data_IF_812287129461
#
_entry.id   IF_812287129461
#
_cell.length_a   1.000
_cell.length_b   1.000
_cell.length_c   1.000
_cell.angle_alpha   90.00
_cell.angle_beta   90.00
_cell.angle_gamma   90.00
#
_symmetry.space_group_name_H-M   'P 1'
#
loop_
_entity.id
_entity.type
_entity.pdbx_description
1 polymer ?
#
# COMPACT_ATOMS: atom_id res chain seq x y z
N UNK A 1 2.71 -5.39 18.89
CA UNK A 1 2.47 -3.87 18.56
C UNK A 1 3.90 -3.99 17.82
N UNK A 2 4.43 -2.75 17.66
CA UNK A 2 5.20 -2.08 16.52
C UNK A 2 5.84 -0.63 16.98
N UNK A 3 7.09 -0.85 17.91
CA UNK A 3 8.14 -0.23 18.29
C UNK A 3 6.81 0.87 19.39
N UNK A 4 6.51 -0.32 20.07
CA UNK A 4 5.66 0.35 21.51
C UNK A 4 4.05 0.57 21.17
N UNK A 5 4.01 1.19 19.84
CA UNK A 5 2.84 1.33 19.45
C UNK A 5 1.73 0.06 18.79
N UNK A 6 0.43 -0.11 19.91
CA UNK A 6 -0.85 -0.70 19.74
C UNK A 6 -1.52 -0.97 17.86
N UNK A 7 -0.93 -1.84 17.67
CA UNK A 7 -1.50 -2.43 15.70
C UNK A 7 -3.07 -2.48 15.98
N UNK A 8 -3.90 -1.34 15.86
CA UNK A 8 -5.61 -1.44 15.86
C UNK A 8 -6.25 -2.30 14.37
N UNK A 9 -7.40 -2.97 14.97
CA UNK A 9 -7.59 -3.05 13.27
C UNK A 9 -8.28 -1.91 12.66
N UNK A 10 -8.50 -0.97 12.93
CA UNK A 10 -9.02 0.60 12.37
C UNK A 10 -7.42 0.63 11.49
N UNK A 11 -6.60 0.69 12.15
CA UNK A 11 -4.76 1.10 11.46
C UNK A 11 -4.72 0.26 10.29
N UNK A 12 -4.56 -1.17 10.59
CA UNK A 12 -4.58 -2.55 9.57
C UNK A 12 -5.79 -2.37 8.22
N UNK A 13 -6.90 -1.25 8.39
CA UNK A 13 -8.12 -1.18 7.87
C UNK A 13 -7.70 0.20 6.68
N UNK A 14 -7.32 0.42 6.97
CA UNK A 14 -6.60 2.20 6.94
C UNK A 14 -5.61 2.28 6.02
N UNK A 15 -4.64 1.25 5.87
CA UNK A 15 -3.45 0.83 5.46
C UNK A 15 -4.00 0.01 4.32
N UNK A 16 -4.87 -0.86 4.50
CA UNK A 16 -5.62 -1.96 3.34
C UNK A 16 -6.68 -0.57 2.50
N UNK A 17 -7.23 0.15 2.78
CA UNK A 17 -7.91 1.28 2.19
C UNK A 17 -6.89 2.27 1.28
N UNK A 18 -5.72 2.41 1.64
CA UNK A 18 -4.74 3.33 0.93
C UNK A 18 -4.13 2.12 0.05
N UNK A 19 -3.83 1.28 0.24
CA UNK A 19 -2.85 0.16 -0.64
C UNK A 19 -4.36 -0.12 -1.98
N UNK A 20 -5.21 -0.55 -1.62
CA UNK A 20 -6.05 -0.94 -2.45
C UNK A 20 -6.62 0.32 -3.41
N UNK A 21 -6.62 1.59 -2.85
CA UNK A 21 -6.49 2.73 -3.85
C UNK A 21 -5.31 3.40 -5.04
N UNK A 22 -4.31 2.81 -4.19
CA UNK A 22 -3.29 2.88 -5.14
C UNK A 22 -3.03 1.91 -6.43
N UNK A 23 -3.46 0.47 -5.80
CA UNK A 23 -3.57 -0.61 -6.95
C UNK A 23 -4.63 0.04 -7.96
N UNK A 24 -6.08 0.11 -7.50
CA UNK A 24 -6.80 1.11 -8.43
C UNK A 24 -6.51 2.00 -9.46
N UNK A 25 -5.27 3.20 -9.21
CA UNK A 25 -5.11 4.17 -9.59
C UNK A 25 -3.65 3.33 -10.88
N UNK A 26 -3.18 2.04 -10.26
CA UNK A 26 -1.99 1.83 -11.04
C UNK A 26 -2.80 0.87 -12.32
N UNK A 27 -4.29 0.20 -11.81
CA UNK A 27 -4.99 -0.34 -12.79
C UNK A 27 -5.26 0.73 -13.97
N UNK A 28 -5.90 1.63 -13.34
CA UNK A 28 -6.64 2.70 -14.36
C UNK A 28 -5.70 3.63 -14.99
N UNK A 29 -4.25 3.73 -14.75
CA UNK A 29 -3.02 4.00 -15.63
C UNK A 29 -2.65 3.05 -16.78
N UNK A 30 -2.66 1.83 -16.03
CA UNK A 30 -2.16 0.22 -17.42
C UNK A 30 -3.33 0.21 -18.03
N UNK A 31 -4.88 0.38 -17.63
CA UNK A 31 -5.98 0.50 -18.86
C UNK A 31 -6.00 1.87 -20.02
N UNK A 32 -5.04 2.84 -19.31
CA UNK A 32 -4.97 4.26 -20.27
C UNK A 32 -6.26 4.87 -20.21
N UNK A 33 -6.98 4.11 -18.95
CA UNK A 33 -8.27 5.12 -18.34
C UNK A 33 -7.24 7.02 -18.00
N UNK A 34 -6.87 6.67 -17.03
CA UNK A 34 -5.93 7.55 -16.17
C UNK A 34 -4.38 7.67 -17.07
N UNK A 35 -4.64 9.03 -18.08
CA UNK A 35 -3.60 9.05 -19.15
C UNK A 35 -2.22 10.30 -18.54
N UNK A 36 -1.23 9.41 -18.70
CA UNK A 36 0.10 10.46 -18.78
C UNK A 36 0.74 10.47 -19.99
N UNK A 37 0.93 11.06 -20.51
CA UNK A 37 2.01 11.58 -21.89
C UNK A 37 3.61 10.89 -21.98
N UNK A 38 3.89 10.39 -23.01
CA UNK A 38 5.29 10.35 -23.19
C UNK A 38 6.27 9.50 -21.53
N UNK A 39 7.03 9.82 -21.43
CA UNK A 39 7.85 9.37 -20.21
C UNK A 39 7.33 9.66 -18.64
N UNK A 40 6.33 10.54 -19.63
CA UNK A 40 5.71 10.87 -17.64
C UNK A 40 4.92 9.51 -17.38
N UNK A 41 4.45 8.81 -18.06
CA UNK A 41 3.55 7.49 -17.55
C UNK A 41 4.13 6.69 -17.36
N UNK A 42 5.44 5.86 -17.69
CA UNK A 42 6.70 5.03 -17.40
C UNK A 42 6.95 5.64 -15.93
N UNK A 43 7.25 6.82 -15.41
CA UNK A 43 8.04 7.58 -14.41
C UNK A 43 6.52 6.79 -13.52
N UNK A 44 5.22 7.96 -13.50
CA UNK A 44 4.05 7.38 -12.82
C UNK A 44 4.13 6.00 -12.31
N UNK A 45 4.04 5.53 -12.97
CA UNK A 45 4.04 3.81 -13.65
C UNK A 45 4.52 3.27 -12.44
N UNK A 46 6.00 3.39 -12.31
CA UNK A 46 6.89 2.67 -12.24
C UNK A 46 6.70 3.21 -10.22
N UNK A 47 7.07 4.70 -10.01
CA UNK A 47 7.00 5.20 -8.76
C UNK A 47 5.62 4.48 -7.77
N UNK A 48 4.28 4.38 -8.22
CA UNK A 48 2.88 3.70 -8.28
C UNK A 48 3.62 2.85 -7.99
N UNK A 49 4.24 1.72 -8.99
CA UNK A 49 4.35 0.24 -8.05
C UNK A 49 5.15 -0.39 -7.07
N UNK A 50 6.18 0.92 -6.96
CA UNK A 50 7.10 1.16 -5.74
C UNK A 50 6.04 1.16 -5.02
N UNK A 51 5.54 2.25 -4.55
CA UNK A 51 4.60 2.41 -3.08
C UNK A 51 3.66 1.90 -2.57
N UNK A 52 3.29 1.01 -4.56
CA UNK A 52 2.11 0.22 -4.01
C UNK A 52 2.35 -1.18 -3.09
N UNK A 53 3.97 -1.73 -3.84
CA UNK A 53 4.92 -2.14 -2.73
C UNK A 53 5.13 -2.57 -1.54
N UNK A 54 5.34 -1.27 -1.32
CA UNK A 54 5.77 -1.02 0.13
C UNK A 54 4.91 -1.11 1.05
N UNK A 55 3.35 -0.34 0.22
CA UNK A 55 2.16 -0.16 1.10
C UNK A 55 1.97 -2.08 1.62
N UNK A 56 1.85 -2.26 0.26
CA UNK A 56 1.02 -4.07 1.06
C UNK A 56 2.07 -4.86 1.80
N UNK A 57 3.41 -5.04 1.92
CA UNK A 57 4.20 -5.30 2.46
C UNK A 57 3.94 -4.22 3.89
N UNK A 58 3.54 -3.60 4.28
CA UNK A 58 3.14 -2.92 5.48
C UNK A 58 1.75 -3.51 5.32
N UNK A 59 1.11 -3.24 5.15
CA UNK A 59 -0.30 -3.86 5.41
C UNK A 59 -0.40 -5.26 5.59
N UNK A 60 0.38 -6.06 5.20
CA UNK A 60 0.91 -7.67 5.43
C UNK A 60 1.54 -7.61 7.05
N UNK A 61 2.36 -6.69 7.15
CA UNK A 61 3.19 -6.62 8.48
C UNK A 61 2.17 -6.62 9.20
N UNK A 62 1.57 -5.74 9.22
CA UNK A 62 0.77 -4.98 10.35
C UNK A 62 -0.43 -6.12 10.78
N UNK A 63 -1.20 -6.70 9.42
CA UNK A 63 -2.46 -7.40 9.45
C UNK A 63 -1.45 -9.06 10.73
N UNK A 64 -0.40 -9.64 10.11
CA UNK A 64 0.36 -10.69 10.62
C UNK A 64 0.53 -10.33 11.71
N UNK A 65 0.98 -8.78 12.79
CA UNK A 65 1.41 -8.33 14.01
C UNK A 65 0.50 -8.96 14.90
N UNK A 66 -0.75 -8.32 13.84
CA UNK A 66 -2.34 -7.96 15.09
C UNK A 66 -2.56 -9.77 15.14
N UNK A 67 -3.05 -10.32 14.06
CA UNK A 67 -3.00 -11.56 14.34
C UNK A 67 -2.68 -12.92 14.74
N UNK A 68 -1.00 -12.36 15.34
CA UNK A 68 -0.45 -13.24 15.62
C UNK A 68 0.08 -12.86 17.37
N UNK A 69 -0.53 -11.34 17.53
CA UNK A 69 -0.49 -10.64 18.74
C UNK A 69 1.22 -10.64 19.06
N UNK A 70 2.03 -10.69 17.55
CA UNK A 70 3.42 -10.17 17.75
C UNK A 70 3.77 -8.85 18.47
N UNK A 71 5.03 -8.67 19.17
CA UNK A 71 5.63 -7.41 19.25
C UNK A 71 6.54 -7.35 19.06
N UNK A 72 7.12 -6.46 17.94
CA UNK A 72 8.39 -6.24 17.43
C UNK A 72 8.57 -4.56 18.01
N UNK A 73 9.81 -4.83 18.50
CA UNK A 73 10.71 -4.11 19.63
C UNK A 73 11.74 -3.13 18.82
#
# INVERSE_FOLDING_TARGET
MVLGYSITANLVGAVGIVTFSVLVFQVLQGKRIIKFKGKAHTKVHRWSAALLLALAALHGLLAAVRLNSWQIG
#
